data_IF_669901573158
#
_entry.id   IF_669901573158
#
_cell.length_a   1.000
_cell.length_b   1.000
_cell.length_c   1.000
_cell.angle_alpha   90.00
_cell.angle_beta   90.00
_cell.angle_gamma   90.00
#
_symmetry.space_group_name_H-M   'P 1'
#
loop_
_entity.id
_entity.type
_entity.pdbx_description
1 polymer ?
#
# COMPACT_ATOMS: atom_id res chain seq x y z
N UNK A 1 -7.00 -26.25 -15.47
CA UNK A 1 -5.86 -27.50 -15.12
C UNK A 1 -4.74 -26.66 -14.51
N UNK A 2 -3.91 -25.69 -15.24
CA UNK A 2 -2.61 -24.93 -14.75
C UNK A 2 -3.14 -23.95 -13.97
N UNK A 3 -4.34 -23.27 -14.30
CA UNK A 3 -4.88 -22.33 -12.89
C UNK A 3 -5.19 -22.94 -11.90
N UNK A 4 -5.59 -23.90 -11.74
CA UNK A 4 -5.73 -24.88 -10.27
C UNK A 4 -5.12 -25.20 -9.79
N UNK A 5 -3.71 -25.32 -10.36
CA UNK A 5 -2.31 -25.87 -9.68
C UNK A 5 -1.86 -24.74 -9.29
N UNK A 6 -1.46 -23.48 -9.82
CA UNK A 6 -1.38 -22.01 -9.11
C UNK A 6 -2.45 -22.02 -8.27
N UNK A 7 -3.12 -22.20 -7.93
CA UNK A 7 -3.93 -21.74 -6.91
C UNK A 7 -3.38 -22.77 -5.55
N UNK A 8 -3.74 -23.53 -6.09
CA UNK A 8 -3.17 -25.24 -5.17
C UNK A 8 -1.54 -24.84 -4.36
N UNK A 9 -0.57 -23.97 -5.09
CA UNK A 9 0.57 -23.38 -4.30
C UNK A 9 0.38 -22.21 -3.17
N UNK A 10 -0.53 -21.79 -3.79
CA UNK A 10 -0.64 -20.70 -2.86
C UNK A 10 -1.63 -21.19 -1.29
N UNK A 11 -1.54 -21.27 -0.55
CA UNK A 11 -2.18 -21.82 1.13
C UNK A 11 -3.45 -20.82 0.82
N UNK A 12 -4.90 -21.84 1.07
CA UNK A 12 -5.99 -20.69 0.99
C UNK A 12 -6.31 -20.36 2.46
N UNK A 13 -6.49 -19.11 2.49
CA UNK A 13 -7.27 -18.46 3.83
C UNK A 13 -8.03 -18.69 4.28
N UNK A 14 -8.51 -19.21 5.39
CA UNK A 14 -9.86 -19.51 5.93
C UNK A 14 -10.34 -18.25 6.28
N UNK A 15 -9.78 -17.05 7.29
CA UNK A 15 -10.10 -15.70 7.08
C UNK A 15 -8.56 -14.84 7.65
N UNK A 16 -9.02 -13.67 6.98
CA UNK A 16 -8.04 -12.50 7.05
C UNK A 16 -8.22 -12.03 6.04
N UNK A 17 -6.40 -11.05 4.87
CA UNK A 17 -6.65 -10.43 4.11
C UNK A 17 -5.32 -11.41 3.16
N UNK A 18 -6.08 -10.58 1.57
CA UNK A 18 -5.09 -10.85 0.59
C UNK A 18 -5.09 -9.49 -0.38
N UNK A 19 -3.66 -9.39 -0.06
CA UNK A 19 -3.04 -7.80 -0.96
C UNK A 19 -2.64 -8.47 -2.37
N UNK A 20 -3.35 -7.79 -3.33
CA UNK A 20 -2.70 -8.45 -4.55
C UNK A 20 -3.10 -7.31 -5.27
N UNK A 21 -2.16 -7.25 -6.84
CA UNK A 21 -1.68 -6.26 -7.97
C UNK A 21 -0.60 -5.64 -7.07
N UNK A 22 0.22 -6.00 -6.25
CA UNK A 22 1.01 -5.31 -5.38
C UNK A 22 2.71 -4.98 -6.60
N UNK A 23 3.02 -4.04 -7.16
CA UNK A 23 4.47 -4.42 -7.73
C UNK A 23 5.74 -4.98 -6.92
N UNK A 24 6.14 -6.04 -8.07
CA UNK A 24 7.09 -6.78 -7.22
C UNK A 24 8.15 -6.48 -5.93
N UNK A 25 8.71 -5.13 -6.70
CA UNK A 25 9.70 -4.01 -5.66
C UNK A 25 8.91 -3.99 -4.86
N UNK A 26 8.03 -3.73 -4.38
CA UNK A 26 7.29 -2.81 -3.35
C UNK A 26 6.18 -3.84 -2.12
N UNK A 27 6.59 -4.94 -2.68
CA UNK A 27 5.70 -5.91 -1.38
C UNK A 27 6.89 -5.96 -0.03
N UNK A 28 8.43 -6.06 -0.06
CA UNK A 28 8.68 -6.13 0.96
C UNK A 28 8.66 -4.57 2.13
N UNK A 29 8.59 -3.78 1.38
CA UNK A 29 7.83 -2.01 1.92
C UNK A 29 6.59 -2.59 2.18
N UNK A 30 5.56 -3.04 1.97
CA UNK A 30 4.43 -2.88 2.38
C UNK A 30 4.19 -3.98 3.61
N UNK A 31 4.92 -5.35 3.91
CA UNK A 31 5.41 -6.19 4.91
C UNK A 31 6.32 -5.58 5.62
N UNK A 32 7.05 -4.57 5.42
CA UNK A 32 7.67 -3.80 7.05
C UNK A 32 6.55 -2.44 6.89
N UNK A 33 5.96 -2.10 6.63
CA UNK A 33 4.91 -0.86 6.58
C UNK A 33 3.92 -1.13 7.66
N UNK A 34 3.44 -2.71 7.25
CA UNK A 34 2.20 -3.45 8.18
C UNK A 34 2.83 -4.24 9.68
N UNK A 35 4.44 -3.98 9.62
CA UNK A 35 4.91 -4.47 10.65
C UNK A 35 4.62 -6.53 10.73
N UNK A 36 4.65 -6.79 10.12
CA UNK A 36 4.57 -7.96 10.04
C UNK A 36 5.71 -8.70 9.99
N UNK A 37 7.09 -8.65 10.96
CA UNK A 37 7.82 -9.14 11.21
C UNK A 37 7.40 -9.41 12.76
N UNK A 38 7.38 -10.02 13.39
CA UNK A 38 7.17 -10.36 14.39
C UNK A 38 5.63 -10.54 14.77
N UNK A 39 4.31 -10.81 13.27
CA UNK A 39 3.12 -11.24 13.74
C UNK A 39 3.23 -12.44 14.20
N UNK A 40 1.94 -13.31 14.41
CA UNK A 40 1.92 -14.51 15.06
C UNK A 40 1.15 -15.51 14.03
N UNK A 41 0.68 -14.71 13.72
CA UNK A 41 0.04 -16.07 12.79
C UNK A 41 0.51 -15.91 11.05
N UNK A 42 -0.36 -16.96 10.32
CA UNK A 42 0.28 -17.30 9.15
C UNK A 42 0.71 -16.13 8.39
N UNK A 43 1.96 -15.78 7.69
CA UNK A 43 1.89 -14.81 6.59
C UNK A 43 2.42 -15.06 5.46
N UNK A 44 1.96 -15.17 4.35
CA UNK A 44 2.47 -15.60 3.03
C UNK A 44 2.57 -14.63 2.33
N UNK A 45 4.29 -14.46 1.55
CA UNK A 45 4.37 -13.64 0.69
C UNK A 45 5.03 -14.43 -0.39
N UNK A 46 4.05 -14.18 -1.78
CA UNK A 46 5.08 -14.25 -2.91
C UNK A 46 5.77 -13.42 -4.12
N UNK A 47 6.36 -12.98 -4.68
CA UNK A 47 7.08 -12.11 -5.25
C UNK A 47 7.08 -12.88 -6.72
N UNK A 48 7.01 -11.99 -8.14
CA UNK A 48 7.70 -12.38 -9.68
C UNK A 48 6.25 -13.45 -9.92
N UNK A 49 5.00 -12.66 -9.53
CA UNK A 49 4.52 -13.62 -9.83
C UNK A 49 3.62 -13.16 -11.18
N UNK A 50 3.28 -13.86 -12.11
CA UNK A 50 3.03 -13.28 -13.56
C UNK A 50 1.90 -12.40 -13.60
N UNK A 51 1.95 -11.37 -14.22
CA UNK A 51 0.40 -10.41 -14.10
C UNK A 51 0.72 -9.87 -15.62
N UNK A 52 -0.78 -9.65 -16.21
CA UNK A 52 -1.29 -9.50 -17.43
C UNK A 52 -1.19 -7.71 -17.09
N UNK A 53 -1.49 -6.90 -16.62
CA UNK A 53 -1.12 -5.77 -16.14
C UNK A 53 0.33 -4.91 -15.61
N UNK A 54 0.83 -5.49 -14.46
CA UNK A 54 2.18 -5.43 -14.43
C UNK A 54 3.22 -5.74 -14.67
N UNK A 55 2.85 -6.71 -15.46
CA UNK A 55 4.22 -7.69 -16.09
C UNK A 55 4.14 -8.64 -14.42
N UNK A 56 4.67 -8.19 -13.76
CA UNK A 56 5.79 -9.16 -12.07
C UNK A 56 4.61 -8.42 -11.27
N UNK A 57 3.70 -9.50 -10.57
CA UNK A 57 3.41 -8.77 -8.96
C UNK A 57 3.56 -9.44 -8.04
N UNK A 58 3.29 -9.17 -6.90
CA UNK A 58 3.63 -9.67 -5.54
C UNK A 58 2.27 -9.81 -5.06
N UNK A 59 2.48 -10.75 -4.09
CA UNK A 59 0.94 -11.18 -3.21
C UNK A 59 1.01 -11.04 -1.68
N UNK A 60 0.18 -10.67 -1.03
CA UNK A 60 0.64 -10.82 0.42
C UNK A 60 -0.83 -11.28 1.81
N UNK A 61 -0.79 -12.84 1.78
CA UNK A 61 -1.85 -13.08 2.33
C UNK A 61 -1.38 -13.20 3.96
N UNK A 62 -1.99 -12.59 4.56
CA UNK A 62 -2.29 -12.30 6.46
C UNK A 62 -3.33 -12.99 6.80
N UNK A 63 -2.97 -13.70 7.42
CA UNK A 63 -4.14 -14.56 8.39
C UNK A 63 -4.89 -13.78 9.58
N UNK A 64 -5.86 -13.73 9.72
CA UNK A 64 -6.62 -13.04 10.80
C UNK A 64 -6.41 -11.38 10.88
N UNK A 65 -5.75 -10.93 9.74
CA UNK A 65 -5.50 -9.59 9.75
C UNK A 65 -6.90 -8.96 9.86
N UNK A 66 -6.71 -7.45 9.68
CA UNK A 66 -7.59 -6.31 9.94
C UNK A 66 -6.79 -5.43 9.84
N UNK A 67 -7.06 -4.54 8.20
CA UNK A 67 -6.33 -3.26 8.60
C UNK A 67 -7.34 -2.14 8.51
N UNK A 68 -6.50 -1.04 9.16
CA UNK A 68 -7.07 0.25 9.76
C UNK A 68 -7.18 1.08 8.56
N UNK A 69 -7.90 2.32 8.67
CA UNK A 69 -7.87 3.26 7.23
C UNK A 69 -6.36 3.81 7.42
N UNK A 70 -5.14 4.23 8.01
CA UNK A 70 -4.24 4.90 8.14
C UNK A 70 -3.40 3.25 7.46
N UNK A 71 -3.33 2.39 7.76
CA UNK A 71 -2.80 0.89 6.58
C UNK A 71 -3.08 1.27 5.30
N UNK A 72 -4.37 1.09 5.16
CA UNK A 72 -5.04 1.51 3.86
C UNK A 72 -4.13 2.36 3.04
N UNK A 73 -4.26 3.44 3.52
CA UNK A 73 -3.84 5.06 3.36
C UNK A 73 -2.42 4.55 2.74
N UNK A 74 -1.72 4.52 3.44
CA UNK A 74 -0.10 3.86 3.16
C UNK A 74 0.17 3.22 2.25
N UNK A 75 -0.62 1.79 1.80
CA UNK A 75 -0.44 1.02 1.03
C UNK A 75 -0.97 1.82 -0.42
N UNK A 76 -2.02 2.36 -0.58
CA UNK A 76 -2.41 3.36 -1.26
C UNK A 76 -1.31 4.48 -1.67
N UNK A 77 -0.52 4.68 -1.22
CA UNK A 77 0.46 5.79 -1.64
C UNK A 77 1.63 4.96 -2.16
N UNK A 78 1.95 3.89 -1.86
CA UNK A 78 2.96 3.19 -2.45
C UNK A 78 2.57 2.90 -3.88
N UNK A 79 1.41 2.29 -3.97
CA UNK A 79 0.36 1.64 -5.41
C UNK A 79 -0.60 1.97 -5.22
N UNK A 80 -1.25 2.63 -6.21
CA UNK A 80 -3.16 2.71 -6.05
C UNK A 80 -3.45 1.66 -7.28
N UNK A 81 -2.64 0.66 -7.95
CA UNK A 81 -3.31 -1.12 -7.85
C UNK A 81 -3.54 -1.53 -7.52
N UNK A 82 -3.02 -1.73 -5.63
CA UNK A 82 -3.43 -2.71 -4.92
C UNK A 82 -4.70 -2.67 -4.62
N UNK A 83 -4.97 -4.21 -5.19
CA UNK A 83 -6.46 -4.31 -4.04
C UNK A 83 -6.16 -5.68 -2.68
N UNK A 84 -7.17 -5.11 -1.95
CA UNK A 84 -7.41 -5.77 -0.91
C UNK A 84 -8.35 -6.55 -1.34
N UNK A 85 -8.77 -7.92 -0.99
CA UNK A 85 -9.71 -9.00 -0.62
C UNK A 85 -10.08 -9.63 0.56
N UNK A 86 -11.05 -9.30 1.16
CA UNK A 86 -11.56 -9.52 2.32
C UNK A 86 -11.81 -11.18 2.73
N UNK A 87 -11.55 -12.01 3.59
CA UNK A 87 -11.59 -13.18 3.21
C UNK A 87 -12.42 -13.46 4.21
N UNK A 88 -13.44 -14.14 4.43
CA UNK A 88 -14.12 -15.27 5.07
C UNK A 88 -14.45 -16.24 5.07
N UNK A 89 -14.42 -17.75 5.85
CA UNK A 89 -14.67 -19.03 5.57
C UNK A 89 -13.94 -19.48 4.23
N UNK A 90 -12.78 -19.22 4.13
CA UNK A 90 -12.14 -19.46 2.31
C UNK A 90 -13.08 -18.88 1.03
N UNK A 91 -14.12 -17.81 1.67
CA UNK A 91 -14.64 -17.31 0.30
C UNK A 91 -14.28 -15.50 0.27
N UNK A 92 -14.21 -15.23 -0.95
CA UNK A 92 -13.82 -13.81 -0.80
C UNK A 92 -15.30 -12.47 -0.66
N UNK A 93 -15.17 -11.92 0.38
CA UNK A 93 -16.55 -11.34 1.15
C UNK A 93 -16.47 -9.76 1.04
N UNK A 94 -15.56 -9.41 0.59
CA UNK A 94 -15.39 -7.87 0.04
C UNK A 94 -14.07 -7.22 -0.87
N UNK A 95 -14.02 -6.71 -1.78
CA UNK A 95 -12.68 -6.40 -2.77
C UNK A 95 -12.84 -4.80 -2.51
N UNK A 96 -11.75 -4.13 -1.78
CA UNK A 96 -11.04 -2.92 -2.19
C UNK A 96 -10.06 -2.73 -2.90
N UNK A 97 -10.70 -1.68 -3.45
CA UNK A 97 -9.80 -0.95 -4.64
C UNK A 97 -9.65 0.39 -3.94
N UNK A 98 -7.96 0.50 -3.93
CA UNK A 98 -7.40 1.45 -3.09
C UNK A 98 -7.59 3.03 -4.03
N UNK A 99 -7.78 4.29 -2.74
CA UNK A 99 -7.43 5.00 -3.94
C UNK A 99 -6.67 6.40 -2.54
N UNK A 100 -6.22 6.78 -3.34
CA UNK A 100 -4.88 8.26 -3.04
C UNK A 100 -5.79 9.17 -2.09
N UNK A 101 -5.76 9.16 -0.69
CA UNK A 101 -7.23 10.47 -0.58
C UNK A 101 -6.34 11.82 -1.19
N UNK A 102 -6.74 12.82 -0.96
CA UNK A 102 -7.12 13.93 -1.62
C UNK A 102 -6.08 14.89 -0.64
N UNK A 103 -5.87 14.36 0.87
CA UNK A 103 -5.40 14.99 2.52
C UNK A 103 -4.89 14.04 2.58
N UNK A 104 -3.69 13.65 2.84
CA UNK A 104 -2.68 13.28 3.50
C UNK A 104 -1.93 13.68 4.85
N UNK A 105 -1.94 13.23 6.17
CA UNK A 105 -2.09 13.80 7.30
C UNK A 105 -1.47 12.59 7.95
N UNK A 106 -0.14 13.36 8.11
CA UNK A 106 0.30 12.31 9.40
C UNK A 106 1.08 11.34 8.79
N UNK A 107 1.00 10.73 7.36
CA UNK A 107 1.89 9.50 6.77
C UNK A 107 3.20 9.93 5.99
N UNK A 108 3.18 11.28 5.58
CA UNK A 108 4.46 11.37 4.66
C UNK A 108 5.64 12.25 5.55
N UNK A 109 6.79 12.61 5.53
CA UNK A 109 7.26 13.12 5.82
C UNK A 109 7.77 14.22 4.54
N UNK A 110 7.80 15.25 5.13
CA UNK A 110 8.89 17.07 4.49
C UNK A 110 10.02 16.67 4.19
N UNK A 111 10.59 16.85 2.54
CA UNK A 111 11.86 15.79 2.49
C UNK A 111 13.02 17.66 2.64
N UNK A 112 12.20 18.79 3.03
CA UNK A 112 12.69 19.81 3.16
C UNK A 112 13.19 19.87 4.46
N UNK A 113 14.57 20.12 5.06
CA UNK A 113 15.00 19.98 6.39
C UNK A 113 14.52 21.35 6.77
N UNK A 114 13.93 22.55 6.40
CA UNK A 114 13.53 24.24 6.80
C UNK A 114 12.18 24.19 6.91
N UNK A 115 11.51 23.11 6.20
CA UNK A 115 9.65 23.37 6.80
C UNK A 115 9.96 22.77 8.11
N UNK A 116 8.52 23.65 8.82
CA UNK A 116 8.23 23.21 10.18
C UNK A 116 7.47 22.08 11.08
N UNK A 117 7.33 21.39 9.95
CA UNK A 117 6.41 19.99 10.41
C UNK A 117 7.62 18.93 10.90
N UNK A 118 9.08 19.58 10.59
CA UNK A 118 10.21 18.74 10.43
C UNK A 118 11.15 19.25 11.85
N UNK A 119 10.20 20.52 12.17
CA UNK A 119 11.03 21.17 13.85
C UNK A 119 10.05 21.00 14.91
N UNK A 120 8.83 21.39 14.53
CA UNK A 120 7.44 21.03 15.65
C UNK A 120 6.92 19.76 15.46
N UNK A 121 6.04 19.22 16.25
CA UNK A 121 5.65 18.60 17.23
C UNK A 121 4.01 18.56 16.40
N UNK A 122 3.83 18.81 14.94
CA UNK A 122 3.18 18.73 14.15
C UNK A 122 2.70 17.38 13.44
N UNK A 123 1.17 17.40 12.88
CA UNK A 123 1.38 16.66 11.79
C UNK A 123 1.41 16.75 10.82
N UNK A 124 2.55 15.90 10.01
CA UNK A 124 2.44 16.60 8.56
C UNK A 124 0.95 16.74 7.58
N UNK A 125 0.94 17.19 7.01
CA UNK A 125 -0.07 17.08 5.78
C UNK A 125 0.03 17.71 4.34
N UNK A 126 -0.35 16.85 3.64
CA UNK A 126 -0.12 16.99 2.17
C UNK A 126 -0.89 16.96 1.31
N UNK A 127 -1.14 17.58 -0.09
CA UNK A 127 -2.49 17.82 -0.82
C UNK A 127 -1.51 17.30 -1.90
N UNK A 128 -2.61 16.28 -2.32
CA UNK A 128 -2.57 15.55 -3.50
C UNK A 128 -3.15 16.42 -4.81
N UNK A 129 -2.11 16.84 -6.35
CA UNK A 129 -2.57 17.21 -7.08
C UNK A 129 -2.46 16.29 -8.20
N UNK A 130 -3.34 16.55 -8.93
CA UNK A 130 -3.05 15.28 -10.33
C UNK A 130 -3.46 16.49 -11.03
N UNK A 131 -2.85 16.16 -12.13
CA UNK A 131 -2.29 16.47 -13.72
C UNK A 131 -3.58 15.60 -14.48
N UNK A 132 -4.43 16.45 -14.92
CA UNK A 132 -5.52 15.71 -15.80
C UNK A 132 -4.81 15.43 -17.21
N UNK A 133 -3.93 16.06 -17.55
CA UNK A 133 -3.28 15.80 -19.02
C UNK A 133 -2.26 14.43 -19.35
N UNK A 134 -1.95 14.50 -18.20
CA UNK A 134 -0.58 13.33 -17.96
C UNK A 134 -1.00 12.52 -17.04
N UNK A 135 -1.76 12.64 -16.42
CA UNK A 135 -2.06 11.81 -15.18
C UNK A 135 -1.27 11.75 -13.75
N UNK A 136 0.15 12.78 -13.70
CA UNK A 136 1.14 12.70 -12.74
C UNK A 136 -0.20 12.92 -11.47
N UNK A 137 0.53 12.80 -10.72
CA UNK A 137 0.42 12.97 -9.46
C UNK A 137 1.34 13.42 -8.38
N UNK A 138 1.25 14.75 -8.11
CA UNK A 138 2.01 14.92 -7.33
C UNK A 138 1.44 15.82 -5.70
N UNK A 139 2.35 15.70 -4.77
CA UNK A 139 2.30 15.95 -3.62
C UNK A 139 2.53 17.16 -2.99
N UNK A 140 1.72 18.49 -2.80
CA UNK A 140 2.50 19.77 -2.06
C UNK A 140 2.42 19.98 -0.31
N UNK A 141 3.52 20.22 0.24
CA UNK A 141 3.45 20.31 1.67
C UNK A 141 2.40 21.45 2.19
N UNK A 142 1.68 21.30 2.92
CA UNK A 142 0.93 22.12 3.51
C UNK A 142 1.74 23.37 4.18
N UNK A 143 2.90 22.95 4.80
CA UNK A 143 3.26 24.17 5.50
C UNK A 143 4.50 24.73 4.83
N UNK A 144 5.03 24.16 4.21
CA UNK A 144 5.96 24.62 3.41
C UNK A 144 5.70 25.27 1.94
N UNK A 145 5.06 24.62 1.47
CA UNK A 145 4.01 24.67 -0.12
C UNK A 145 5.57 23.74 -0.87
N UNK A 146 5.90 23.14 -1.11
CA UNK A 146 7.37 22.28 -1.73
C UNK A 146 6.93 21.11 -2.19
N UNK A 147 6.53 21.07 -3.34
CA UNK A 147 5.88 20.23 -4.08
C UNK A 147 6.83 19.02 -4.30
N UNK A 148 6.18 17.60 -4.47
CA UNK A 148 6.86 16.42 -4.31
C UNK A 148 6.56 15.36 -5.43
N UNK A 149 7.37 14.40 -6.14
CA UNK A 149 6.71 13.32 -6.76
C UNK A 149 6.50 12.47 -5.72
N UNK A 150 6.23 11.55 -6.91
CA UNK A 150 5.92 10.17 -6.16
C UNK A 150 6.85 9.34 -6.01
N UNK A 151 7.68 9.52 -6.63
CA UNK A 151 9.64 9.39 -6.52
C UNK A 151 9.98 9.70 -5.38
N UNK A 152 10.12 11.01 -4.97
CA UNK A 152 10.35 11.52 -3.67
C UNK A 152 9.46 11.03 -2.46
N UNK A 153 8.55 10.51 -2.73
CA UNK A 153 7.62 10.49 -1.47
C UNK A 153 8.36 9.86 -0.48
N UNK A 154 8.88 9.89 0.88
CA UNK A 154 8.77 9.52 1.76
C UNK A 154 7.81 8.63 2.90
N UNK A 155 7.73 7.54 3.12
CA UNK A 155 6.21 7.62 4.28
C UNK A 155 7.45 7.34 6.22
N UNK A 156 6.30 7.54 6.62
CA UNK A 156 6.50 7.73 8.03
C UNK A 156 6.10 6.37 8.65
N UNK A 157 7.12 5.16 8.71
CA UNK A 157 6.97 3.76 9.03
C UNK A 157 7.01 3.81 10.66
#
# INVERSE_FOLDING_TARGET
>A
MEEKARELQITALKNGIVIDHIPSEKVFTIVELLKLKGYNEVVTVAINLKSTSLGKKGIIKIEDKVLDESELNKIALLSDHVTINIIENYKVVKKIQLAIPNEIVGLMKCGNNKCISNHENVKTKFIKQLNEENHEIKYKCFYCERTISEEELELKL
#
